data_IF_848144820484
#
_entry.id   IF_848144820484
#
_cell.length_a   1.000
_cell.length_b   1.000
_cell.length_c   1.000
_cell.angle_alpha   90.00
_cell.angle_beta   90.00
_cell.angle_gamma   90.00
#
_symmetry.space_group_name_H-M   'P 1'
#
loop_
_entity.id
_entity.type
_entity.pdbx_description
1 polymer ?
#
# COMPACT_ATOMS: atom_id res chain seq x y z
N UNK A 1 -11.21 -11.14 12.97
CA UNK A 1 -9.94 -11.16 13.03
C UNK A 1 -9.55 -9.73 13.17
N UNK A 2 -8.79 -9.15 13.91
CA UNK A 2 -8.52 -7.37 13.86
C UNK A 2 -6.93 -6.75 13.76
N UNK A 3 -6.00 -7.71 12.89
CA UNK A 3 -5.03 -7.33 12.48
C UNK A 3 -4.47 -6.35 11.83
N UNK A 4 -3.74 -5.86 11.96
CA UNK A 4 -3.63 -4.18 11.53
C UNK A 4 -2.58 -5.06 10.58
N UNK A 5 -2.64 -4.43 9.43
CA UNK A 5 -2.27 -4.81 7.76
C UNK A 5 -0.80 -3.65 7.24
N UNK A 6 0.13 -3.63 6.91
CA UNK A 6 0.83 -2.19 6.58
C UNK A 6 0.68 -2.18 4.88
N UNK A 7 0.51 -1.32 4.74
CA UNK A 7 0.09 -1.58 2.73
C UNK A 7 1.21 -0.37 2.62
N UNK A 8 2.61 -0.71 2.22
CA UNK A 8 3.26 -0.34 1.49
C UNK A 8 3.32 0.26 -0.08
N UNK A 9 3.41 1.68 -0.31
CA UNK A 9 2.95 2.10 -1.29
C UNK A 9 4.26 3.26 -1.73
N UNK A 10 5.52 2.58 -2.95
CA UNK A 10 6.31 3.54 -3.13
C UNK A 10 5.68 4.73 -4.10
N UNK A 11 6.04 5.63 -4.18
CA UNK A 11 5.14 6.59 -4.84
C UNK A 11 6.36 7.56 -5.72
N UNK A 12 6.70 8.01 -7.11
CA UNK A 12 7.10 8.50 -7.48
C UNK A 12 6.90 9.34 -9.17
N UNK A 13 6.05 10.79 -8.98
CA UNK A 13 5.63 10.81 -10.05
C UNK A 13 3.98 10.62 -10.63
N UNK A 14 3.39 9.88 -9.41
CA UNK A 14 2.42 9.25 -10.10
C UNK A 14 1.24 10.09 -9.68
N UNK A 15 1.16 11.10 -10.07
CA UNK A 15 -0.03 12.41 -9.91
C UNK A 15 -1.54 11.97 -10.80
N UNK A 16 -0.84 11.16 -11.76
CA UNK A 16 -1.78 10.60 -12.69
C UNK A 16 -2.67 9.83 -11.94
N UNK A 17 -2.22 8.92 -11.15
CA UNK A 17 -2.85 7.77 -10.65
C UNK A 17 -2.86 7.45 -9.26
N UNK A 18 -2.47 8.04 -8.47
CA UNK A 18 -2.04 8.37 -6.86
C UNK A 18 -4.07 8.53 -6.02
N UNK A 19 -4.51 8.89 -6.70
CA UNK A 19 -5.48 9.37 -6.03
C UNK A 19 -6.80 8.09 -6.49
N UNK A 20 -6.74 7.42 -7.46
CA UNK A 20 -7.23 6.13 -7.72
C UNK A 20 -6.59 5.17 -6.57
N UNK A 21 -5.36 4.88 -6.49
CA UNK A 21 -4.45 3.72 -5.71
C UNK A 21 -5.34 4.05 -4.02
N UNK A 22 -5.32 5.43 -4.33
CA UNK A 22 -5.23 5.61 -2.64
C UNK A 22 -7.02 5.39 -2.38
N UNK A 23 -7.48 5.85 -3.19
CA UNK A 23 -9.34 5.74 -2.62
C UNK A 23 -9.44 3.71 -3.23
N UNK A 24 -8.91 3.30 -3.64
CA UNK A 24 -8.62 1.79 -3.70
C UNK A 24 -8.95 1.24 -2.61
N UNK A 25 -8.28 1.57 -1.70
CA UNK A 25 -7.56 1.26 -0.32
C UNK A 25 -8.62 1.89 0.88
N UNK A 26 -8.79 3.10 0.63
CA UNK A 26 -10.10 3.49 1.25
C UNK A 26 -11.36 2.71 0.88
N UNK A 27 -11.64 2.33 0.14
CA UNK A 27 -12.80 1.12 -0.07
C UNK A 27 -12.94 -0.47 0.30
N UNK A 28 -11.52 -0.72 0.87
CA UNK A 28 -11.58 -2.06 1.49
C UNK A 28 -12.65 -2.19 2.38
N UNK A 29 -13.08 -3.56 2.02
CA UNK A 29 -13.90 -4.13 3.02
C UNK A 29 -13.84 -3.96 4.74
N UNK A 30 -12.17 -4.86 4.35
CA UNK A 30 -10.79 -4.75 5.64
C UNK A 30 -10.78 -3.34 6.16
N UNK A 31 -10.92 -2.92 7.43
CA UNK A 31 -10.57 -1.37 7.58
C UNK A 31 -10.18 -0.97 8.89
N UNK A 32 -9.11 -2.23 9.32
CA UNK A 32 -8.01 -1.82 9.82
C UNK A 32 -6.70 -2.29 9.30
N UNK A 33 -6.40 -1.12 8.73
CA UNK A 33 -5.08 -0.79 7.98
C UNK A 33 -4.51 0.39 8.01
N UNK A 34 -2.92 0.67 7.74
CA UNK A 34 -2.49 1.81 7.58
C UNK A 34 -1.68 1.65 6.41
N UNK A 35 -1.62 3.06 5.44
CA UNK A 35 -1.14 2.94 4.07
C UNK A 35 -0.03 4.32 4.59
N UNK A 36 0.93 3.97 3.93
CA UNK A 36 2.70 3.91 4.62
C UNK A 36 2.92 4.29 2.84
N UNK A 37 2.88 5.65 2.19
CA UNK A 37 3.02 6.33 1.13
C UNK A 37 4.29 7.24 1.04
N UNK A 38 5.82 6.39 1.00
CA UNK A 38 6.90 6.78 0.52
C UNK A 38 7.08 7.61 -1.12
N UNK A 39 6.92 9.00 -0.83
CA UNK A 39 6.82 10.08 -2.23
C UNK A 39 8.62 9.72 -2.36
N UNK A 40 9.49 9.83 -3.51
CA UNK A 40 10.35 9.64 -3.55
C UNK A 40 10.78 10.70 -4.29
N UNK A 41 10.80 12.22 -3.69
CA UNK A 41 10.94 12.87 -4.33
C UNK A 41 10.78 13.66 -6.12
N UNK A 42 9.27 13.57 -5.62
CA UNK A 42 8.41 13.30 -6.64
C UNK A 42 8.30 15.13 -7.19
N UNK A 43 8.38 15.08 -8.72
CA UNK A 43 8.66 16.66 -9.21
C UNK A 43 6.91 17.19 -9.71
N UNK A 44 6.13 16.34 -9.83
CA UNK A 44 5.22 16.52 -10.14
C UNK A 44 4.21 17.02 -9.08
N UNK A 45 2.98 16.93 -8.93
CA UNK A 45 2.29 17.93 -7.93
C UNK A 45 1.77 16.45 -7.22
N UNK A 46 2.25 14.81 -6.97
CA UNK A 46 2.09 14.00 -6.15
C UNK A 46 2.07 14.56 -4.82
N UNK A 47 3.43 15.52 -4.28
CA UNK A 47 3.46 15.29 -3.02
C UNK A 47 2.37 16.33 -2.02
N UNK A 48 1.28 16.88 -2.96
CA UNK A 48 0.39 17.87 -2.76
C UNK A 48 -0.79 16.90 -2.41
N UNK A 49 -1.06 16.13 -3.26
CA UNK A 49 -2.09 15.29 -3.84
C UNK A 49 -1.93 14.39 -2.43
N UNK A 50 -1.18 13.40 -2.10
CA UNK A 50 -0.86 12.82 -1.13
C UNK A 50 -1.14 13.73 -0.21
N UNK A 51 -0.55 14.76 0.36
CA UNK A 51 -0.50 15.24 1.72
C UNK A 51 -1.91 15.96 1.85
N UNK A 52 -2.74 16.63 1.19
CA UNK A 52 -4.35 16.47 1.15
C UNK A 52 -5.09 14.94 1.56
N UNK A 53 -4.63 13.88 0.95
CA UNK A 53 -5.53 13.23 1.56
C UNK A 53 -5.22 12.36 2.53
N UNK A 54 -3.94 12.68 3.25
CA UNK A 54 -3.65 12.28 3.83
C UNK A 54 -4.62 13.20 5.20
N UNK A 55 -4.68 13.90 5.27
CA UNK A 55 -5.35 14.63 6.18
C UNK A 55 -6.68 14.84 6.53
N UNK A 56 -7.18 14.07 5.59
CA UNK A 56 -8.77 13.25 5.44
C UNK A 56 -9.03 11.78 6.19
N UNK A 57 -7.78 11.28 6.25
CA UNK A 57 -7.44 9.76 6.67
C UNK A 57 -6.36 9.81 7.52
N UNK A 58 -6.43 8.91 8.66
CA UNK A 58 -5.25 9.31 9.54
C UNK A 58 -4.85 7.65 9.41
N UNK A 59 -5.18 7.16 8.69
CA UNK A 59 -4.66 5.85 7.97
C UNK A 59 -3.33 5.91 6.95
N UNK A 60 -4.02 7.07 6.74
CA UNK A 60 -2.67 7.04 5.09
C UNK A 60 -1.65 7.93 5.77
N UNK A 61 -0.36 7.48 6.08
CA UNK A 61 0.82 7.92 6.57
C UNK A 61 1.97 8.22 5.71
N UNK A 62 1.96 9.71 5.06
CA UNK A 62 3.28 9.67 4.00
C UNK A 62 4.35 9.96 4.72
N UNK A 63 4.97 9.92 3.62
CA UNK A 63 7.10 9.90 3.77
C UNK A 63 7.65 10.55 2.86
N UNK A 64 7.71 11.50 3.16
CA UNK A 64 8.35 12.61 1.60
C UNK A 64 9.83 12.54 2.01
N UNK A 65 10.45 12.16 0.54
CA UNK A 65 12.05 12.20 0.36
C UNK A 65 12.69 13.60 -0.07
N UNK A 66 13.73 14.16 0.49
CA UNK A 66 14.54 14.81 0.40
C UNK A 66 15.02 15.01 -1.16
N UNK A 67 15.41 13.46 -1.39
CA UNK A 67 15.91 13.10 -3.26
C UNK A 67 15.35 11.88 -3.59
N UNK A 68 15.72 11.49 -4.93
CA UNK A 68 15.08 10.38 -5.46
C UNK A 68 16.47 9.35 -5.06
N UNK A 69 15.86 8.44 -4.23
CA UNK A 69 16.76 7.45 -3.92
C UNK A 69 15.88 5.32 -4.39
N UNK A 70 15.31 5.37 -5.29
CA UNK A 70 14.60 4.54 -6.18
C UNK A 70 13.78 3.57 -5.57
N UNK A 71 13.14 3.27 -6.14
CA UNK A 71 11.80 2.50 -5.29
C UNK A 71 11.70 1.29 -4.70
N UNK A 72 13.47 0.78 -5.06
CA UNK A 72 13.57 0.00 -3.42
C UNK A 72 13.66 0.21 -2.74
N UNK A 73 14.74 1.47 -1.91
CA UNK A 73 14.81 2.06 -1.31
C UNK A 73 13.47 2.99 -0.02
N UNK A 74 12.69 3.48 -1.22
CA UNK A 74 11.64 3.46 -0.82
C UNK A 74 10.50 2.84 -0.57
N UNK A 75 10.69 1.64 -0.70
CA UNK A 75 9.64 0.60 -0.21
C UNK A 75 10.41 0.02 0.92
N UNK A 76 11.89 -0.17 1.38
CA UNK A 76 12.38 -0.56 2.40
C UNK A 76 11.91 1.01 3.50
N UNK A 77 12.07 1.96 3.19
CA UNK A 77 11.82 2.95 4.29
C UNK A 77 10.42 2.61 4.91
N UNK A 78 9.05 2.40 3.92
CA UNK A 78 7.92 2.37 4.26
C UNK A 78 7.49 0.85 5.57
N UNK A 79 8.68 0.04 4.83
CA UNK A 79 8.30 -1.53 5.71
C UNK A 79 9.48 -1.12 7.14
N UNK A 80 10.41 0.11 7.33
CA UNK A 80 11.08 0.44 8.78
C UNK A 80 9.95 1.33 9.21
N UNK A 81 8.84 1.61 8.89
CA UNK A 81 8.07 2.65 9.74
C UNK A 81 6.64 1.27 10.12
N UNK A 82 6.63 0.19 9.14
CA UNK A 82 5.05 -0.65 9.24
C UNK A 82 5.37 -0.74 11.02
N UNK A 83 3.76 -0.77 11.29
CA UNK A 83 3.89 -1.24 12.64
C UNK A 83 2.68 -2.50 12.79
N UNK A 84 1.99 -3.27 11.40
CA UNK A 84 1.33 -3.95 11.09
C UNK A 84 1.79 -5.69 11.31
N UNK A 85 0.82 -5.99 11.62
CA UNK A 85 1.00 -7.40 11.39
C UNK A 85 1.87 -8.39 10.24
N UNK A 86 0.60 -8.01 9.45
CA UNK A 86 1.21 -8.43 8.18
C UNK A 86 1.45 -7.10 6.91
N UNK A 87 2.17 -7.28 6.16
CA UNK A 87 2.83 -6.48 5.49
C UNK A 87 2.24 -6.79 3.80
N UNK A 88 1.46 -5.92 3.16
CA UNK A 88 0.57 -5.70 1.58
C UNK A 88 1.62 -4.84 0.85
N UNK A 89 1.83 -4.96 -0.14
CA UNK A 89 2.47 -4.20 -1.36
C UNK A 89 1.55 -3.46 -2.19
N UNK A 90 1.38 -2.48 -2.59
CA UNK A 90 0.26 -1.85 -3.39
C UNK A 90 1.25 -0.76 -4.10
N UNK A 91 2.37 -0.99 -5.73
CA UNK A 91 2.25 0.18 -6.39
C UNK A 91 1.33 1.23 -6.83
N UNK A 92 2.05 2.63 -6.68
CA UNK A 92 1.16 3.68 -6.72
C UNK A 92 0.52 3.90 -8.02
N UNK A 93 0.15 3.34 -9.07
CA UNK A 93 -0.71 2.87 -10.38
C UNK A 93 -1.74 1.78 -10.04
N UNK A 94 -1.69 1.01 -9.21
CA UNK A 94 -1.92 0.13 -8.85
C UNK A 94 -3.25 -0.02 -8.43
N UNK A 95 -4.62 -0.53 -8.54
CA UNK A 95 -5.77 -0.45 -7.84
C UNK A 95 -5.82 -1.79 -7.09
N UNK A 96 -7.04 -1.61 -6.53
CA UNK A 96 -7.11 -2.81 -6.28
C UNK A 96 -8.78 -3.25 -5.70
N UNK A 97 -9.38 -4.44 -5.87
CA UNK A 97 -10.61 -4.73 -5.51
C UNK A 97 -11.10 -4.64 -4.10
N UNK A 98 -12.12 -4.46 -4.16
CA UNK A 98 -12.47 -3.99 -2.51
C UNK A 98 -12.45 -5.10 -1.63
N UNK A 99 -12.43 -6.37 -1.80
CA UNK A 99 -12.96 -7.38 -1.41
C UNK A 99 -11.09 -8.02 -1.16
N UNK A 100 -10.33 -7.47 -1.73
CA UNK A 100 -8.48 -8.19 -1.62
C UNK A 100 -8.27 -8.22 -0.47
N UNK A 101 -8.27 -7.30 0.71
CA UNK A 101 -7.65 -7.59 1.85
C UNK A 101 -8.61 -8.33 2.97
N UNK A 102 -9.41 -8.79 2.53
CA UNK A 102 -10.71 -9.36 3.38
C UNK A 102 -10.00 -10.84 2.69
N UNK A 103 -10.68 -11.30 1.79
CA UNK A 103 -10.05 -12.20 1.12
C UNK A 103 -8.84 -13.06 1.33
N UNK A 104 -7.93 -11.86 0.95
CA UNK A 104 -6.28 -12.46 1.43
C UNK A 104 -5.63 -12.84 2.60
N UNK A 105 -6.36 -12.23 3.64
CA UNK A 105 -6.45 -12.60 5.31
C UNK A 105 -7.36 -13.81 5.52
N UNK A 106 -8.39 -13.74 5.28
CA UNK A 106 -9.31 -15.10 5.43
C UNK A 106 -8.39 -16.38 4.84
N UNK A 107 -7.88 -16.06 3.77
CA UNK A 107 -7.22 -17.43 3.20
C UNK A 107 -5.94 -17.75 4.19
N UNK A 108 -5.56 -16.60 4.51
CA UNK A 108 -4.38 -16.88 5.13
C UNK A 108 -4.70 -17.46 6.84
N UNK A 109 -5.64 -16.60 7.16
CA UNK A 109 -5.93 -17.24 8.36
C UNK A 109 -6.30 -19.04 8.26
N UNK A 110 -6.80 -19.18 7.34
CA UNK A 110 -7.43 -20.53 7.24
C UNK A 110 -6.71 -21.70 6.86
N UNK A 111 -5.51 -21.25 5.98
CA UNK A 111 -4.36 -22.11 5.80
C UNK A 111 -3.63 -21.80 6.47
N UNK A 112 -3.57 -21.52 7.51
CA UNK A 112 -2.25 -20.85 9.17
C UNK A 112 -0.99 -20.58 8.08
N UNK A 113 -1.29 -19.78 7.43
CA UNK A 113 0.03 -19.05 6.62
C UNK A 113 0.65 -17.73 7.79
N UNK A 114 2.05 -17.89 7.92
CA UNK A 114 2.39 -16.83 8.75
C UNK A 114 2.73 -15.23 8.13
N UNK A 115 3.18 -15.31 7.29
CA UNK A 115 2.96 -14.34 6.54
C UNK A 115 2.33 -13.79 5.14
N UNK A 116 2.56 -12.72 4.38
CA UNK A 116 1.28 -12.34 3.57
C UNK A 116 2.50 -12.24 1.84
N UNK A 117 3.49 -12.42 2.14
CA UNK A 117 4.47 -11.97 0.86
C UNK A 117 4.35 -13.14 -0.03
N UNK A 118 4.25 -13.92 -0.04
CA UNK A 118 3.62 -15.43 -0.93
C UNK A 118 2.55 -14.90 -1.83
N UNK A 119 1.69 -14.66 -0.84
CA UNK A 119 0.02 -14.37 -1.42
C UNK A 119 0.16 -13.06 -2.28
N UNK A 120 1.00 -12.10 -1.43
CA UNK A 120 1.12 -11.08 -2.25
C UNK A 120 1.91 -11.48 -3.64
N UNK A 121 2.47 -11.70 -3.59
CA UNK A 121 3.08 -12.39 -5.30
C UNK A 121 2.16 -12.84 -5.94
N UNK A 122 1.61 -13.26 -5.80
CA UNK A 122 0.37 -13.88 -6.50
C UNK A 122 -0.84 -12.74 -7.17
N UNK A 123 -0.94 -11.70 -6.58
CA UNK A 123 -1.56 -10.89 -6.52
C UNK A 123 -0.97 -9.36 -7.03
N UNK A 124 0.00 -9.14 -6.56
CA UNK A 124 0.14 -7.35 -7.04
C UNK A 124 0.77 -7.31 -7.90
N UNK A 125 1.42 -8.29 -8.69
CA UNK A 125 2.00 -7.19 -9.95
C UNK A 125 1.46 -6.98 -11.27
N UNK A 126 0.31 -7.02 -11.14
CA UNK A 126 -0.57 -6.23 -12.30
C UNK A 126 -2.10 -6.35 -11.88
N UNK A 127 -2.16 -6.09 -10.69
CA UNK A 127 -3.70 -5.95 -10.22
C UNK A 127 -4.25 -7.56 -10.43
N UNK A 128 -3.53 -8.76 -10.53
CA UNK A 128 -4.73 -10.02 -10.40
C UNK A 128 -3.33 -10.57 -10.10
N UNK A 129 -4.00 -11.97 -10.14
CA UNK A 129 -3.27 -13.33 -9.72
C UNK A 129 -2.09 -13.79 -10.16
N UNK A 130 -1.01 -13.37 -9.55
CA UNK A 130 0.26 -14.50 -10.26
C UNK A 130 0.83 -15.46 -9.85
N UNK A 131 -0.22 -15.80 -9.41
CA UNK A 131 0.06 -17.25 -8.66
C UNK A 131 -0.17 -17.89 -9.57
N UNK A 132 -0.75 -17.01 -9.93
CA UNK A 132 -1.11 -17.62 -10.92
C UNK A 132 -0.66 -18.16 -11.70
#
# INVERSE_FOLDING_TARGET
MKNLVSIITPSYNSSKFIVECIESVLSQTYENWEMIIVDDCSKDNSKEIISELSTKDKRIKPIFLEKNVGAAEARNTAIRQSKGKYVAFLDSDDLWNPKKLEKQLSFMHENEIAFSYTTYQFISENGEDLSN
#
